data_IF_103408433876
#
_entry.id   IF_103408433876
#
_cell.length_a   1.000
_cell.length_b   1.000
_cell.length_c   1.000
_cell.angle_alpha   90.00
_cell.angle_beta   90.00
_cell.angle_gamma   90.00
#
_symmetry.space_group_name_H-M   'P 1'
#
loop_
_entity.id
_entity.type
_entity.pdbx_description
1 polymer ?
#
# COMPACT_ATOMS: atom_id res chain seq x y z
N UNK A 1 17.67 -21.23 9.65
CA UNK A 1 16.02 -20.57 9.91
C UNK A 1 16.09 -19.60 9.27
N UNK A 2 15.42 -19.26 8.11
CA UNK A 2 15.06 -18.06 7.54
C UNK A 2 14.84 -16.93 8.08
N UNK A 3 15.28 -15.52 7.69
CA UNK A 3 15.04 -14.50 8.84
C UNK A 3 13.84 -14.69 8.62
N UNK A 4 13.14 -13.98 10.18
CA UNK A 4 11.56 -13.79 10.03
C UNK A 4 11.71 -11.85 10.48
N UNK A 5 10.30 -11.54 10.24
CA UNK A 5 10.73 -10.62 10.93
C UNK A 5 10.28 -10.62 12.44
N UNK A 6 11.05 -9.77 13.13
CA UNK A 6 10.71 -9.65 14.74
C UNK A 6 10.59 -8.71 15.38
N UNK A 7 10.44 -7.62 14.39
CA UNK A 7 9.69 -6.26 15.26
C UNK A 7 9.31 -5.29 14.28
N UNK A 8 8.15 -4.67 14.06
CA UNK A 8 7.88 -3.90 12.88
C UNK A 8 8.87 -2.74 12.90
N UNK A 9 8.73 -2.07 11.66
CA UNK A 9 10.08 -1.01 10.76
C UNK A 9 10.02 0.38 11.46
N UNK A 10 10.85 0.88 12.15
CA UNK A 10 11.56 1.73 12.76
C UNK A 10 12.27 2.41 11.64
N UNK A 11 12.61 4.17 12.34
CA UNK A 11 11.76 4.76 13.66
C UNK A 11 10.76 5.60 12.64
N UNK A 12 9.48 5.99 13.75
CA UNK A 12 8.38 6.07 13.42
C UNK A 12 8.48 7.95 13.17
N UNK A 13 8.14 8.76 11.95
CA UNK A 13 8.05 10.40 11.66
C UNK A 13 7.51 10.76 12.97
N UNK A 14 8.75 12.47 13.38
CA UNK A 14 8.04 12.96 14.18
C UNK A 14 8.68 14.15 13.82
N UNK A 15 9.13 14.70 12.52
CA UNK A 15 9.29 15.20 11.76
C UNK A 15 8.12 16.33 11.06
N UNK A 16 7.60 17.43 10.39
CA UNK A 16 6.63 17.98 9.48
C UNK A 16 6.81 17.44 8.05
N UNK A 17 6.23 16.92 7.58
CA UNK A 17 5.96 15.91 6.64
C UNK A 17 6.71 14.98 6.19
N UNK A 18 7.40 14.37 7.15
CA UNK A 18 7.82 13.21 7.34
C UNK A 18 6.96 11.63 7.63
N UNK A 19 6.63 10.94 6.90
CA UNK A 19 5.91 9.72 7.41
C UNK A 19 6.58 8.28 6.97
N UNK A 20 5.49 7.75 7.49
CA UNK A 20 5.50 6.08 7.19
C UNK A 20 4.39 5.21 6.70
N UNK A 21 4.55 4.88 6.12
CA UNK A 21 3.36 3.44 6.11
C UNK A 21 3.47 2.46 5.96
N UNK A 22 2.54 1.64 6.36
CA UNK A 22 2.47 -0.17 6.15
C UNK A 22 1.22 -0.57 5.04
N UNK A 23 1.80 -1.20 4.00
CA UNK A 23 1.08 -1.71 2.82
C UNK A 23 1.21 -3.05 3.01
N UNK A 24 -0.24 -3.61 3.41
CA UNK A 24 -0.40 -5.04 3.11
C UNK A 24 -1.41 -4.77 1.57
N UNK A 25 -1.18 -6.18 0.86
CA UNK A 25 -1.88 -6.72 0.03
C UNK A 25 -2.10 -8.12 0.26
N UNK A 26 -3.55 -8.66 -0.28
CA UNK A 26 -4.24 -10.08 -0.62
C UNK A 26 -4.83 -10.58 -1.95
N UNK A 27 -3.84 -11.31 -2.50
CA UNK A 27 -4.61 -12.03 -3.87
C UNK A 27 -5.22 -13.60 -3.73
N UNK A 28 -6.91 -13.75 -3.54
CA UNK A 28 -7.51 -14.35 -3.32
C UNK A 28 -8.25 -14.66 -4.06
N UNK A 29 -8.17 -16.26 -4.58
CA UNK A 29 -9.26 -16.46 -5.70
C UNK A 29 -9.42 -15.13 -6.63
N UNK A 30 -10.97 -14.90 -6.77
CA UNK A 30 -11.60 -13.86 -7.49
C UNK A 30 -11.04 -12.10 -6.78
N UNK A 31 -10.97 -12.36 -5.59
CA UNK A 31 -10.57 -11.19 -5.19
C UNK A 31 -9.76 -10.92 -4.97
N UNK A 32 -9.29 -9.10 -4.61
CA UNK A 32 -8.09 -8.58 -4.40
C UNK A 32 -8.24 -7.71 -3.10
N UNK A 33 -7.63 -7.60 -2.13
CA UNK A 33 -7.36 -6.36 -1.24
C UNK A 33 -6.56 -5.95 -0.69
N UNK A 34 -7.03 -4.26 -0.28
CA UNK A 34 -5.46 -3.68 -0.07
C UNK A 34 -5.49 -2.97 1.05
N UNK A 35 -4.82 -2.87 2.24
CA UNK A 35 -4.98 -2.31 3.85
C UNK A 35 -3.62 -1.35 3.69
N UNK A 36 -3.41 -0.33 4.09
CA UNK A 36 -2.46 0.52 3.89
C UNK A 36 -2.50 1.93 5.72
N UNK A 37 -1.86 0.96 6.67
CA UNK A 37 -1.79 2.07 7.53
C UNK A 37 -0.93 3.48 7.33
N UNK A 38 -0.94 4.49 7.87
CA UNK A 38 0.13 5.80 7.30
C UNK A 38 -0.25 6.53 8.86
N UNK A 39 1.13 6.76 9.16
CA UNK A 39 1.48 8.10 10.03
C UNK A 39 2.44 8.96 9.06
N UNK A 40 1.36 10.16 9.46
CA UNK A 40 2.14 11.71 8.32
C UNK A 40 1.37 10.82 6.71
N UNK A 41 -0.19 10.81 6.56
CA UNK A 41 -1.25 10.19 6.00
C UNK A 41 -0.49 11.43 4.39
N UNK A 42 -0.02 10.49 3.74
CA UNK A 42 0.30 11.26 2.38
C UNK A 42 -0.41 11.94 1.36
N UNK A 43 -1.62 11.02 1.66
CA UNK A 43 -2.62 10.86 0.66
C UNK A 43 -4.19 11.86 1.37
N UNK A 44 -3.77 12.56 2.36
CA UNK A 44 -4.44 13.51 3.08
C UNK A 44 -3.97 14.83 2.12
N UNK A 45 -5.15 15.40 1.93
CA UNK A 45 -5.16 16.94 1.94
C UNK A 45 -4.71 17.95 3.15
N UNK A 46 -5.42 17.11 3.97
CA UNK A 46 -5.27 18.23 5.60
C UNK A 46 -3.22 18.07 6.08
N UNK A 47 -3.44 16.90 5.86
CA UNK A 47 -1.68 16.20 6.37
C UNK A 47 -0.56 17.42 5.34
N UNK A 48 -0.86 17.45 4.30
CA UNK A 48 -0.11 18.20 3.15
C UNK A 48 -0.50 19.92 3.11
N UNK A 49 -0.66 20.35 3.74
CA UNK A 49 -1.45 21.90 4.22
C UNK A 49 -0.75 21.82 5.69
N UNK A 50 -0.98 20.77 6.39
CA UNK A 50 -0.32 21.12 8.17
C UNK A 50 1.36 20.90 7.82
N UNK A 51 1.60 19.87 7.35
CA UNK A 51 3.36 19.71 7.01
C UNK A 51 3.56 20.99 6.56
N UNK A 52 3.63 21.78 5.68
CA UNK A 52 3.88 23.19 5.47
C UNK A 52 3.97 24.15 7.24
N UNK A 53 3.06 23.93 7.81
CA UNK A 53 2.79 24.57 8.89
C UNK A 53 3.53 24.41 9.98
N UNK A 54 4.21 23.17 9.64
CA UNK A 54 5.59 22.44 10.76
C UNK A 54 4.61 21.82 11.81
N UNK A 55 2.76 20.98 11.62
CA UNK A 55 2.54 20.28 12.05
C UNK A 55 3.14 19.03 12.17
N UNK A 56 2.65 18.12 13.61
CA UNK A 56 3.35 16.92 13.36
C UNK A 56 2.58 15.82 12.51
N UNK A 57 3.12 14.77 12.29
CA UNK A 57 2.87 13.70 10.82
C UNK A 57 2.07 12.88 12.29
N UNK A 58 2.00 12.63 13.61
CA UNK A 58 1.00 11.91 14.23
C UNK A 58 0.03 12.53 14.09
N UNK A 59 -0.28 13.35 14.04
CA UNK A 59 -1.70 14.66 14.05
C UNK A 59 -2.57 13.29 12.83
N UNK A 60 -1.81 13.66 11.72
CA UNK A 60 -2.38 12.73 10.67
C UNK A 60 -2.03 11.22 10.67
N UNK A 61 -2.91 10.63 11.27
CA UNK A 61 -2.69 8.91 10.80
C UNK A 61 -4.35 8.70 9.54
N UNK A 62 -3.77 8.00 9.03
CA UNK A 62 -4.94 7.41 8.34
C UNK A 62 -4.74 6.14 8.22
N UNK A 63 -6.11 5.11 7.73
CA UNK A 63 -6.17 3.58 7.32
C UNK A 63 -6.85 3.37 6.03
N UNK A 64 -6.29 3.25 5.45
CA UNK A 64 -7.38 2.68 3.80
C UNK A 64 -7.59 1.47 3.39
N UNK A 65 -8.80 1.09 3.28
CA UNK A 65 -8.91 -0.69 2.66
C UNK A 65 -9.71 -0.08 1.35
N UNK A 66 -9.64 -1.21 0.77
CA UNK A 66 -10.06 -1.54 -0.62
C UNK A 66 -10.30 -3.17 -0.93
N UNK A 67 -11.51 -3.28 -0.99
CA UNK A 67 -11.94 -4.79 -1.62
C UNK A 67 -12.29 -4.57 -2.91
N UNK A 68 -11.77 -5.80 -4.01
CA UNK A 68 -12.13 -5.60 -5.04
C UNK A 68 -12.65 -7.35 -5.62
N UNK A 69 -13.54 -7.28 -6.36
CA UNK A 69 -13.69 -8.42 -7.37
C UNK A 69 -13.97 -8.19 -8.70
N UNK A 70 -14.67 -9.49 -9.36
CA UNK A 70 -14.40 -9.16 -10.79
C UNK A 70 -15.59 -8.23 -11.29
N UNK A 71 -16.22 -7.36 -10.61
CA UNK A 71 -17.04 -6.99 -11.16
C UNK A 71 -16.52 -5.47 -10.75
N UNK A 72 -15.12 -5.10 -9.94
CA UNK A 72 -14.41 -4.19 -9.53
C UNK A 72 -14.53 -3.90 -8.29
N UNK A 73 -14.43 -2.68 -7.55
CA UNK A 73 -14.55 -1.91 -6.04
C UNK A 73 -15.85 -2.88 -5.41
N UNK A 74 -15.70 -3.28 -4.90
CA UNK A 74 -16.54 -4.07 -3.58
C UNK A 74 -16.83 -3.01 -2.51
N UNK A 75 -16.09 -2.93 -1.70
CA UNK A 75 -16.37 -1.99 -0.34
C UNK A 75 -14.72 -1.26 -0.55
N UNK A 76 -14.85 0.45 -0.01
CA UNK A 76 -13.35 1.21 0.02
C UNK A 76 -14.14 1.44 1.55
N UNK A 77 -13.23 2.44 2.01
CA UNK A 77 -12.91 3.36 2.72
C UNK A 77 -10.84 3.86 3.04
N UNK A 78 -11.32 5.02 3.51
CA UNK A 78 -10.42 6.04 3.81
C UNK A 78 -10.93 6.96 4.94
N UNK A 79 -10.19 6.86 6.34
CA UNK A 79 -10.03 7.47 7.64
C UNK A 79 -9.25 7.85 8.19
N UNK A 80 -9.26 9.18 8.47
CA UNK A 80 -8.35 9.71 9.07
C UNK A 80 -8.40 9.92 10.43
N UNK A 81 -7.40 10.06 11.48
CA UNK A 81 -7.10 9.97 13.07
C UNK A 81 -6.07 10.79 13.33
N UNK A 82 -6.43 11.61 14.62
CA UNK A 82 -5.29 11.77 15.44
C UNK A 82 -4.64 10.95 16.20
N UNK A 83 -3.56 10.61 15.86
CA UNK A 83 -2.56 10.03 16.86
C UNK A 83 -2.41 8.54 16.22
N UNK A 84 -1.25 7.31 16.57
CA UNK A 84 -1.64 6.05 16.40
C UNK A 84 -0.72 5.53 17.50
N UNK A 85 -1.30 4.54 18.35
CA UNK A 85 -0.57 3.73 18.83
C UNK A 85 0.53 2.67 18.46
N UNK A 86 1.65 2.92 18.78
CA UNK A 86 3.07 2.32 17.96
C UNK A 86 3.65 1.62 19.27
N UNK A 87 4.00 0.39 18.80
CA UNK A 87 4.84 -0.87 19.74
C UNK A 87 5.83 -1.31 18.74
N UNK A 88 7.07 -2.34 19.17
CA UNK A 88 7.79 -3.27 18.36
C UNK A 88 6.57 -4.09 17.69
N UNK A 89 5.57 -4.48 18.26
CA UNK A 89 4.45 -5.59 17.84
C UNK A 89 3.08 -5.02 16.78
N UNK A 90 2.83 -4.32 17.41
CA UNK A 90 1.55 -3.41 17.04
C UNK A 90 1.62 -2.03 16.09
N UNK A 91 0.68 -1.53 15.69
CA UNK A 91 0.49 -0.34 15.09
C UNK A 91 -0.92 -0.46 15.59
N UNK A 92 -1.56 0.50 15.72
CA UNK A 92 -3.12 0.77 15.84
C UNK A 92 -3.31 2.59 15.29
N UNK A 93 -4.89 2.56 14.74
CA UNK A 93 -5.06 3.93 14.19
C UNK A 93 -6.73 3.71 14.43
N UNK A 94 -7.03 4.30 15.01
CA UNK A 94 -8.39 4.41 15.37
C UNK A 94 -8.91 2.60 15.77
N UNK A 95 -9.67 1.99 15.48
CA UNK A 95 -10.40 0.52 15.98
C UNK A 95 -9.72 -0.07 14.94
N UNK A 96 -8.61 0.01 14.23
CA UNK A 96 -7.56 -0.82 13.29
C UNK A 96 -6.49 -0.95 13.89
N UNK A 97 -5.92 -2.24 13.46
CA UNK A 97 -4.45 -2.79 14.00
C UNK A 97 -3.83 -3.35 13.03
N UNK A 98 -2.60 -3.18 13.10
CA UNK A 98 -2.06 -3.98 12.27
C UNK A 98 -0.87 -4.93 13.29
N UNK A 99 -0.65 -6.24 13.56
CA UNK A 99 0.29 -6.60 14.71
C UNK A 99 1.29 -8.20 13.92
N UNK A 100 2.56 -7.62 14.57
CA UNK A 100 3.68 -8.77 14.76
C UNK A 100 2.95 -9.83 15.17
N UNK A 101 3.09 -11.61 14.82
CA UNK A 101 3.04 -12.15 15.96
C UNK A 101 4.32 -12.43 16.32
N UNK A 102 4.45 -13.91 17.35
CA UNK A 102 5.52 -14.27 17.73
C UNK A 102 5.72 -15.17 16.62
N UNK A 103 5.27 -16.02 16.18
CA UNK A 103 5.81 -16.60 14.75
C UNK A 103 6.09 -15.87 13.30
N UNK A 104 6.02 -14.56 13.62
CA UNK A 104 6.41 -13.94 12.31
C UNK A 104 5.69 -13.51 11.36
N UNK A 105 4.24 -14.29 11.50
CA UNK A 105 2.91 -13.41 11.05
C UNK A 105 2.95 -12.25 11.39
N UNK A 106 1.91 -11.87 10.32
CA UNK A 106 0.68 -10.22 10.50
C UNK A 106 -0.44 -10.69 10.38
N UNK A 107 -1.23 -9.81 11.27
CA UNK A 107 -2.55 -10.15 11.51
C UNK A 107 -2.97 -8.46 11.02
N UNK A 108 -3.70 -8.28 10.19
CA UNK A 108 -3.97 -6.61 10.07
C UNK A 108 -5.86 -7.13 10.23
N UNK A 109 -6.20 -6.08 11.01
CA UNK A 109 -7.81 -5.79 11.47
C UNK A 109 -8.04 -4.64 10.78
N UNK A 110 -8.84 -4.16 9.84
CA UNK A 110 -9.56 -3.34 9.96
C UNK A 110 -10.89 -2.83 10.05
N UNK A 111 -11.00 -2.44 11.15
CA UNK A 111 -12.81 -1.60 11.63
C UNK A 111 -13.00 -0.29 10.95
N UNK A 112 -13.35 0.04 9.60
CA UNK A 112 -13.57 1.56 9.76
C UNK A 112 -14.95 1.47 8.96
N UNK A 113 -15.67 2.71 8.35
CA UNK A 113 -16.87 3.38 7.63
C UNK A 113 -16.72 3.65 6.22
N UNK A 114 -17.59 3.05 5.73
CA UNK A 114 -17.73 4.12 4.38
C UNK A 114 -17.97 5.57 3.98
N UNK A 115 -17.37 5.97 3.47
CA UNK A 115 -17.51 7.84 3.45
C UNK A 115 -18.60 8.24 3.13
N UNK A 116 -19.24 7.69 2.27
CA UNK A 116 -20.77 8.37 2.21
C UNK A 116 -21.86 8.04 2.96
N UNK A 117 -22.38 6.97 3.32
CA UNK A 117 -23.24 6.11 4.49
C UNK A 117 -22.87 6.09 5.83
N UNK A 118 -21.42 5.84 5.79
CA UNK A 118 -20.65 5.41 7.02
C UNK A 118 -21.23 4.01 7.81
N UNK A 119 -21.83 3.17 6.74
CA UNK A 119 -21.98 1.49 6.67
C UNK A 119 -20.38 1.11 7.50
N UNK A 120 -20.57 0.16 8.50
CA UNK A 120 -19.23 -0.52 8.68
C UNK A 120 -18.84 -1.25 8.06
N UNK A 121 -17.43 -1.43 8.10
CA UNK A 121 -16.74 -2.51 7.47
C UNK A 121 -15.31 -2.84 8.15
N UNK A 122 -15.66 -4.39 8.29
CA UNK A 122 -14.50 -5.23 8.88
C UNK A 122 -13.73 -5.72 8.06
N UNK A 123 -12.71 -6.12 8.43
CA UNK A 123 -11.41 -6.95 7.42
C UNK A 123 -10.24 -7.23 7.86
N UNK A 124 -10.65 -8.58 7.97
CA UNK A 124 -9.01 -9.50 8.80
C UNK A 124 -8.42 -9.99 7.38
N UNK A 125 -7.14 -9.90 7.03
CA UNK A 125 -5.95 -9.96 6.62
C UNK A 125 -4.78 -10.71 7.41
N UNK A 126 -4.73 -12.49 7.65
CA UNK A 126 -3.79 -13.03 8.26
C UNK A 126 -2.52 -13.17 7.04
N UNK A 127 -1.48 -12.72 7.57
CA UNK A 127 -0.17 -12.93 6.07
C UNK A 127 0.91 -13.78 6.97
N UNK A 128 1.42 -15.22 6.48
CA UNK A 128 1.78 -15.90 6.82
C UNK A 128 3.85 -16.08 5.83
N UNK A 129 4.43 -15.70 6.59
CA UNK A 129 5.82 -15.07 5.79
C UNK A 129 6.29 -16.73 4.56
N UNK A 130 6.29 -16.64 3.45
CA UNK A 130 6.92 -17.39 2.62
C UNK A 130 8.57 -17.37 2.21
N UNK A 131 8.67 -15.92 2.33
CA UNK A 131 9.99 -15.36 2.32
C UNK A 131 10.76 -14.56 3.63
N UNK A 132 11.80 -14.15 3.71
CA UNK A 132 12.04 -13.55 4.59
C UNK A 132 12.11 -12.00 3.75
N UNK A 133 12.27 -11.15 4.99
CA UNK A 133 12.10 -9.72 4.61
C UNK A 133 13.51 -9.61 3.93
N UNK A 134 13.67 -7.99 3.06
CA UNK A 134 15.07 -7.76 2.65
C UNK A 134 15.32 -6.27 4.12
N UNK A 135 16.08 -5.70 3.94
CA UNK A 135 16.90 -4.71 4.43
C UNK A 135 16.39 -3.49 3.63
N UNK A 136 16.14 -2.79 4.49
CA UNK A 136 15.43 -1.00 4.08
C UNK A 136 16.31 -1.09 2.88
N UNK A 137 15.70 -0.45 1.31
CA UNK A 137 16.42 0.46 0.13
C UNK A 137 15.89 1.48 0.42
N UNK A 138 17.09 2.29 0.17
CA UNK A 138 16.86 3.63 -0.71
C UNK A 138 15.90 4.11 -2.06
N UNK A 139 15.20 4.35 -2.04
CA UNK A 139 14.52 4.53 -3.58
C UNK A 139 15.28 5.26 -4.79
N UNK A 140 15.80 6.58 -4.07
CA UNK A 140 16.32 7.58 -5.23
C UNK A 140 17.42 7.88 -4.72
N UNK A 141 18.68 7.63 -5.34
CA UNK A 141 19.93 8.12 -4.71
C UNK A 141 20.38 9.70 -4.14
N UNK A 142 20.51 10.05 -2.48
CA UNK A 142 20.73 11.35 -2.20
C UNK A 142 19.04 11.24 -1.75
N UNK A 143 17.71 11.22 -1.99
CA UNK A 143 16.71 11.58 -1.46
C UNK A 143 16.45 10.56 -0.50
N UNK A 144 15.74 11.60 1.03
CA UNK A 144 15.51 10.77 1.71
C UNK A 144 14.19 9.98 1.81
N UNK A 145 13.69 9.02 0.97
CA UNK A 145 12.65 8.16 0.67
C UNK A 145 13.15 6.82 0.89
N UNK A 146 12.55 5.64 0.90
CA UNK A 146 13.13 4.45 0.96
C UNK A 146 11.89 3.23 1.85
N UNK A 147 12.16 2.12 0.93
CA UNK A 147 11.12 1.08 1.31
C UNK A 147 12.24 -0.14 1.45
N UNK A 148 11.00 -0.85 1.77
CA UNK A 148 11.34 -2.05 2.45
C UNK A 148 10.31 -3.26 2.57
N UNK A 149 10.65 -3.96 1.56
CA UNK A 149 9.78 -5.47 1.76
C UNK A 149 9.99 -5.94 2.68
N UNK A 150 8.76 -6.14 3.13
CA UNK A 150 8.72 -7.16 4.92
C UNK A 150 8.09 -8.44 4.98
N UNK A 151 7.22 -8.96 3.94
CA UNK A 151 6.78 -9.96 3.72
C UNK A 151 6.67 -9.83 2.06
N UNK A 152 7.65 -10.26 1.32
CA UNK A 152 7.25 -9.91 -0.11
C UNK A 152 6.79 -11.23 -0.90
N UNK A 153 6.62 -11.74 -0.04
CA UNK A 153 5.39 -13.48 -0.89
C UNK A 153 5.48 -13.71 0.86
N UNK A 154 4.07 -14.16 1.40
CA UNK A 154 2.87 -14.57 1.75
C UNK A 154 1.78 -15.29 1.75
N UNK A 155 1.72 -17.10 2.39
CA UNK A 155 0.12 -17.00 2.47
C UNK A 155 -0.48 -16.30 2.95
N UNK A 156 -2.00 -15.81 2.53
CA UNK A 156 -3.00 -15.09 2.75
C UNK A 156 -4.32 -15.32 2.96
N UNK A 157 -4.59 -15.20 4.55
CA UNK A 157 -5.89 -15.48 4.45
C UNK A 157 -7.02 -14.19 4.47
N UNK A 158 -8.13 -13.77 4.13
CA UNK A 158 -9.04 -13.13 4.03
C UNK A 158 -10.04 -13.22 4.18
N UNK A 159 -10.77 -12.19 5.06
CA UNK A 159 -12.20 -12.24 6.21
C UNK A 159 -12.57 -10.77 6.27
N UNK A 160 -13.79 -10.67 5.33
CA UNK A 160 -14.10 -9.23 4.78
C UNK A 160 -15.72 -9.21 5.60
N UNK A 161 -16.15 -8.46 5.88
CA UNK A 161 -17.21 -8.45 6.39
C UNK A 161 -18.03 -6.65 6.05
N UNK A 162 -18.73 -6.54 4.70
CA UNK A 162 -19.06 -4.95 4.15
C UNK A 162 -20.23 -4.98 4.21
N UNK A 163 -20.99 -3.83 4.02
CA UNK A 163 -22.47 -3.44 3.69
C UNK A 163 -23.08 -4.79 3.05
N UNK A 164 -22.37 -4.60 1.86
CA UNK A 164 -23.41 -5.57 0.78
C UNK A 164 -22.37 -6.74 0.68
N UNK A 165 -21.10 -7.10 1.07
CA UNK A 165 -20.24 -8.18 0.83
C UNK A 165 -19.59 -8.57 1.70
N UNK A 166 -19.72 -9.69 1.58
CA UNK A 166 -18.94 -11.27 2.78
C UNK A 166 -18.38 -12.17 1.73
N UNK A 167 -16.85 -12.07 2.35
CA UNK A 167 -16.04 -12.84 1.42
C UNK A 167 -14.78 -13.66 2.89
N UNK A 168 -14.42 -14.63 2.36
CA UNK A 168 -13.54 -15.47 2.96
C UNK A 168 -12.71 -16.25 1.95
N UNK A 169 -11.57 -15.74 1.75
CA UNK A 169 -11.08 -16.52 0.68
C UNK A 169 -9.58 -16.69 1.17
N UNK A 170 -8.52 -17.59 0.24
CA UNK A 170 -7.41 -17.79 0.87
C UNK A 170 -6.16 -17.63 -0.64
N UNK A 171 -5.07 -17.39 -0.52
CA UNK A 171 -4.38 -17.20 -1.53
C UNK A 171 -2.81 -16.62 -0.92
N UNK A 172 -2.25 -15.55 -1.88
CA UNK A 172 -1.01 -15.17 -1.48
C UNK A 172 -0.93 -13.63 -1.10
N UNK A 173 -0.01 -12.94 0.01
CA UNK A 173 0.07 -11.67 0.28
C UNK A 173 1.29 -11.13 0.27
N UNK A 174 0.94 -9.69 0.51
CA UNK A 174 2.84 -8.73 0.53
C UNK A 174 2.36 -8.21 1.52
N UNK A 175 3.42 -7.92 1.76
CA UNK A 175 3.63 -6.57 3.29
C UNK A 175 5.19 -5.55 3.00
N UNK A 176 5.04 -4.56 2.59
CA UNK A 176 5.72 -3.65 2.80
C UNK A 176 5.74 -2.13 3.46
N UNK A 177 6.91 -1.42 4.05
CA UNK A 177 7.03 -0.40 3.92
C UNK A 177 7.50 0.83 3.63
N UNK A 178 7.29 2.10 3.33
CA UNK A 178 7.59 3.23 3.20
C UNK A 178 7.93 4.42 4.08
N UNK A 179 8.82 4.54 4.35
CA UNK A 179 9.30 5.66 4.92
C UNK A 179 10.22 7.05 4.24
N UNK A 180 9.97 8.32 4.37
CA UNK A 180 10.70 9.11 4.40
C UNK A 180 10.71 10.48 5.23
N UNK A 181 11.35 11.14 5.12
CA UNK A 181 11.71 12.36 5.93
C UNK A 181 11.62 13.68 5.75
N UNK A 182 10.74 13.86 4.52
CA UNK A 182 10.40 14.50 3.98
C UNK A 182 9.08 14.27 3.39
N UNK A 183 8.17 15.22 2.73
CA UNK A 183 6.99 15.14 2.20
C UNK A 183 7.10 14.57 0.24
N UNK A 184 6.24 13.72 0.26
CA UNK A 184 6.87 13.58 -0.98
C UNK A 184 5.92 14.74 -2.08
N UNK A 185 6.52 14.71 -3.43
CA UNK A 185 6.27 15.43 -4.16
C UNK A 185 7.42 16.90 -4.34
N UNK A 186 8.27 16.76 -3.84
CA UNK A 186 9.97 17.03 -3.55
C UNK A 186 10.72 16.24 -5.01
N UNK A 187 12.09 15.46 -4.00
CA UNK A 187 12.93 15.09 -4.34
C UNK A 187 12.22 13.23 -4.38
N UNK A 188 11.02 13.10 -4.03
CA UNK A 188 9.89 11.76 -4.37
C UNK A 188 8.67 12.47 -5.62
N UNK A 189 8.89 12.88 -6.64
CA UNK A 189 7.90 13.14 -7.39
C UNK A 189 6.34 12.51 -7.41
N UNK A 190 6.97 11.06 -7.47
CA UNK A 190 5.80 9.67 -7.85
C UNK A 190 6.91 8.20 -7.75
N UNK A 191 6.07 7.71 -8.12
CA UNK A 191 6.45 6.08 -8.74
C UNK A 191 5.84 5.57 -9.48
N UNK A 192 6.01 4.41 -10.00
CA UNK A 192 5.45 3.35 -10.48
C UNK A 192 6.03 1.81 -9.49
N UNK A 193 5.02 1.10 -9.21
CA UNK A 193 5.38 -0.32 -8.45
C UNK A 193 4.25 -1.25 -8.71
N UNK A 194 5.00 -2.19 -9.02
CA UNK A 194 4.79 -3.52 -9.71
C UNK A 194 5.04 -4.68 -8.85
N UNK A 195 3.93 -5.53 -8.57
CA UNK A 195 4.18 -6.90 -8.37
C UNK A 195 3.88 -7.91 -8.86
N UNK A 196 4.24 -9.17 -9.28
CA UNK A 196 3.47 -10.11 -9.41
C UNK A 196 4.02 -11.22 -8.81
N UNK A 197 2.77 -12.71 -8.52
CA UNK A 197 2.63 -13.06 -7.37
C UNK A 197 2.45 -14.78 -8.86
N UNK A 198 3.44 -15.60 -8.96
CA UNK A 198 3.58 -16.95 -9.74
C UNK A 198 3.54 -17.76 -8.50
N UNK A 199 3.37 -18.72 -9.45
CA UNK A 199 3.58 -20.10 -8.46
C UNK A 199 4.75 -20.82 -7.57
N UNK A 200 5.77 -19.70 -7.87
CA UNK A 200 6.97 -20.24 -7.31
C UNK A 200 8.18 -19.18 -7.05
N UNK A 201 7.82 -18.16 -7.00
CA UNK A 201 8.13 -16.90 -6.69
C UNK A 201 7.10 -15.24 -6.81
N UNK A 202 7.39 -14.49 -6.34
CA UNK A 202 7.43 -12.96 -6.51
C UNK A 202 8.22 -12.28 -7.17
N UNK A 203 7.75 -11.55 -7.63
CA UNK A 203 8.70 -10.26 -8.13
C UNK A 203 8.05 -9.09 -8.58
N UNK A 204 8.75 -7.90 -7.72
CA UNK A 204 8.35 -6.56 -7.35
C UNK A 204 9.42 -5.50 -8.74
N UNK A 205 9.10 -4.69 -8.73
CA UNK A 205 9.80 -3.70 -9.15
C UNK A 205 9.55 -2.20 -9.01
N UNK A 206 9.91 -2.05 -7.95
CA UNK A 206 10.10 -0.14 -7.53
C UNK A 206 10.77 0.76 -8.81
N UNK A 207 9.74 1.51 -9.52
CA UNK A 207 10.04 2.48 -10.12
C UNK A 207 9.78 4.18 -9.98
N UNK A 208 10.91 4.86 -9.09
CA UNK A 208 11.20 5.79 -8.59
C UNK A 208 11.57 6.83 -9.81
N UNK A 209 10.81 8.19 -10.43
CA UNK A 209 11.50 8.39 -11.51
C UNK A 209 12.80 9.20 -11.81
N UNK A 210 13.37 9.47 -12.49
CA UNK A 210 14.54 9.51 -12.68
C UNK A 210 15.87 9.14 -12.37
N UNK A 211 15.60 7.95 -11.57
CA UNK A 211 16.83 6.70 -10.91
C UNK A 211 16.33 5.86 -11.36
N UNK A 212 17.34 4.92 -11.08
CA UNK A 212 17.37 2.93 -11.41
C UNK A 212 16.25 2.70 -10.78
N UNK A 213 15.57 1.34 -11.42
CA UNK A 213 14.35 0.50 -10.54
C UNK A 213 15.44 0.15 -9.69
N UNK A 214 14.05 -0.57 -8.75
CA UNK A 214 14.90 -1.53 -7.67
C UNK A 214 13.97 -2.82 -8.16
N UNK A 215 14.36 -4.12 -8.40
CA UNK A 215 14.17 -5.51 -8.60
C UNK A 215 14.08 -6.34 -7.23
N UNK A 216 12.96 -6.70 -7.14
CA UNK A 216 13.12 -8.00 -6.16
C UNK A 216 12.21 -9.23 -6.40
N UNK A 217 13.23 -10.43 -6.00
CA UNK A 217 12.78 -11.52 -5.88
C UNK A 217 12.61 -12.20 -5.00
N UNK A 218 11.42 -12.66 -4.62
CA UNK A 218 11.28 -13.57 -3.65
C UNK A 218 10.82 -14.57 -3.79
N UNK A 219 11.61 -16.18 -3.44
CA UNK A 219 11.32 -17.16 -3.20
C UNK A 219 10.90 -17.87 -1.76
N UNK A 220 10.58 -18.94 -1.72
CA UNK A 220 10.49 -19.82 -0.15
C UNK A 220 11.94 -19.64 0.28
N UNK A 221 11.75 -19.02 1.26
CA UNK A 221 13.00 -19.00 2.54
C UNK A 221 14.36 -17.90 1.77
N UNK A 222 13.89 -17.15 0.68
CA UNK A 222 14.99 -16.57 -0.12
C UNK A 222 14.46 -14.67 -0.54
N UNK A 223 14.88 -13.89 -0.42
CA UNK A 223 14.56 -12.40 -0.83
C UNK A 223 15.68 -12.27 -1.73
N UNK A 224 15.64 -11.68 -2.48
CA UNK A 224 17.12 -10.72 -2.96
C UNK A 224 16.85 -9.61 -3.72
N UNK A 225 17.28 -8.35 -3.92
CA UNK A 225 16.84 -7.29 -4.33
C UNK A 225 18.76 -6.71 -5.45
N UNK A 226 18.08 -5.98 -6.34
CA UNK A 226 19.14 -5.29 -7.02
C UNK A 226 18.31 -4.06 -7.49
N UNK A 227 19.68 -2.94 -8.36
CA UNK A 227 19.16 -1.81 -8.80
C UNK A 227 19.23 -2.34 -10.63
N UNK A 228 18.47 -2.10 -11.07
CA UNK A 228 18.21 -2.64 -12.51
C UNK A 228 17.83 -1.01 -13.87
N UNK A 229 17.84 -0.98 -14.75
CA UNK A 229 16.48 -0.50 -15.63
C UNK A 229 15.28 -0.55 -15.74
N UNK A 230 14.68 0.37 -15.66
CA UNK A 230 13.17 -0.12 -15.62
C UNK A 230 12.95 -0.13 -17.27
N UNK A 231 12.55 -1.81 -17.29
CA UNK A 231 11.64 -2.44 -18.37
C UNK A 231 10.77 -1.19 -19.05
N UNK A 232 11.30 -0.95 -20.65
CA UNK A 232 10.36 -0.56 -21.63
C UNK A 232 8.73 -0.83 -21.48
N UNK A 233 7.84 -0.58 -20.99
CA UNK A 233 6.26 -1.13 -21.04
C UNK A 233 5.46 -0.11 -22.05
N UNK A 234 5.00 -0.36 -22.84
CA UNK A 234 3.94 0.17 -23.84
C UNK A 234 2.77 1.19 -22.69
N UNK A 235 2.63 2.46 -22.46
CA UNK A 235 1.93 3.05 -21.88
C UNK A 235 0.53 3.89 -22.28
N UNK A 236 -0.30 3.64 -21.59
CA UNK A 236 -1.69 4.59 -21.97
C UNK A 236 -2.37 5.50 -21.12
N UNK A 237 -3.09 6.27 -20.95
CA UNK A 237 -3.74 7.22 -19.89
C UNK A 237 -4.58 6.73 -19.54
N UNK A 238 -5.15 7.06 -18.41
CA UNK A 238 -6.60 6.92 -17.51
C UNK A 238 -7.56 7.91 -18.12
N UNK A 239 -8.77 8.02 -17.56
CA UNK A 239 -9.60 8.89 -17.79
C UNK A 239 -9.24 10.33 -17.04
N UNK A 240 -8.27 10.87 -16.21
CA UNK A 240 -7.67 11.85 -15.84
C UNK A 240 -6.34 11.90 -16.43
N UNK A 241 -5.94 11.15 -17.23
CA UNK A 241 -4.96 11.88 -18.47
C UNK A 241 -3.62 11.18 -17.52
N UNK A 242 -3.58 10.79 -16.19
CA UNK A 242 -2.13 9.84 -15.68
C UNK A 242 -1.48 8.97 -16.46
N UNK A 243 -0.49 9.00 -16.84
CA UNK A 243 0.08 7.77 -17.64
C UNK A 243 0.03 6.42 -16.92
N UNK A 244 -0.19 5.21 -17.03
CA UNK A 244 -0.27 4.56 -16.78
C UNK A 244 0.69 2.50 -17.69
N UNK A 245 0.89 2.27 -17.17
CA UNK A 245 0.84 0.90 -18.22
C UNK A 245 -0.19 0.02 -18.71
N UNK A 246 -0.41 0.22 -19.90
CA UNK A 246 -0.89 -0.67 -20.63
C UNK A 246 -0.79 -2.10 -20.46
N UNK A 247 -0.13 -2.64 -20.25
CA UNK A 247 0.14 -3.99 -19.86
C UNK A 247 0.83 -4.18 -18.43
N UNK A 248 0.64 -5.45 -17.56
CA UNK A 248 1.40 -6.08 -16.50
C UNK A 248 2.45 -7.03 -16.75
N UNK A 249 2.99 -6.90 -17.94
CA UNK A 249 4.25 -8.45 -17.89
C UNK A 249 4.97 -8.39 -17.84
N UNK A 250 5.75 -7.08 -17.42
CA UNK A 250 7.05 -6.81 -17.39
C UNK A 250 8.16 -7.43 -16.82
N UNK A 251 7.35 -8.06 -15.60
CA UNK A 251 8.05 -9.02 -14.42
C UNK A 251 7.84 -10.49 -14.66
N UNK A 252 7.09 -10.97 -16.12
CA UNK A 252 7.33 -12.05 -16.20
C UNK A 252 6.90 -12.95 -17.97
N UNK A 253 7.21 -14.48 -17.94
CA UNK A 253 7.73 -14.68 -18.87
C UNK A 253 6.39 -14.87 -20.09
N UNK A 254 5.10 -15.09 -19.05
CA UNK A 254 3.77 -15.30 -19.13
C UNK A 254 3.06 -14.18 -19.37
N UNK A 255 2.56 -13.76 -20.55
CA UNK A 255 1.55 -12.66 -20.58
C UNK A 255 0.29 -13.04 -19.20
N UNK A 256 0.37 -12.04 -18.55
CA UNK A 256 -0.92 -11.58 -17.62
C UNK A 256 -2.16 -11.08 -18.68
N UNK A 257 -3.46 -11.20 -17.88
CA UNK A 257 -4.53 -11.20 -19.06
C UNK A 257 -4.74 -9.88 -18.66
N UNK A 258 -5.81 -9.47 -19.42
CA UNK A 258 -6.49 -8.05 -19.71
C UNK A 258 -6.24 -7.20 -18.20
N UNK A 259 -5.46 -5.95 -17.97
CA UNK A 259 -5.56 -5.10 -17.32
C UNK A 259 -6.88 -4.27 -17.08
N UNK A 260 -7.35 -5.13 -16.03
CA UNK A 260 -8.32 -4.47 -14.92
C UNK A 260 -7.99 -2.89 -14.33
N UNK A 261 -8.72 -1.74 -14.33
CA UNK A 261 -8.11 -0.60 -13.57
C UNK A 261 -9.45 -0.43 -12.45
N UNK A 262 -8.06 -0.92 -11.32
CA UNK A 262 -9.74 -1.11 -9.84
C UNK A 262 -9.45 0.13 -8.98
N UNK A 263 -8.42 1.28 -9.21
CA UNK A 263 -8.39 2.85 -8.94
C UNK A 263 -8.26 3.74 -9.51
N UNK A 264 -9.11 4.90 -10.44
CA UNK A 264 -8.62 5.67 -11.05
C UNK A 264 -9.19 7.32 -10.26
N UNK A 265 -7.76 7.38 -10.60
CA UNK A 265 -7.87 9.50 -9.92
C UNK A 265 -6.71 10.38 -10.84
N UNK A 266 -6.86 11.46 -10.48
CA UNK A 266 -5.56 12.50 -11.42
C UNK A 266 -4.62 12.26 -10.99
N UNK A 267 -3.74 11.34 -9.80
CA UNK A 267 -2.90 11.50 -9.16
C UNK A 267 -2.28 9.93 -8.50
N UNK A 268 -3.29 8.70 -8.81
CA UNK A 268 -3.29 7.58 -7.89
C UNK A 268 -3.89 7.01 -8.99
N UNK A 269 -3.00 5.53 -9.19
CA UNK A 269 -3.77 4.25 -9.94
C UNK A 269 -3.68 3.11 -9.39
N UNK A 270 -4.34 2.40 -9.17
CA UNK A 270 -4.36 0.49 -9.19
C UNK A 270 -5.15 0.25 -10.30
N UNK A 271 -3.95 -0.82 -11.14
CA UNK A 271 -4.61 -1.70 -12.19
C UNK A 271 -3.78 -3.21 -11.59
N UNK A 272 -4.76 -3.81 -12.36
CA UNK A 272 -4.52 -5.64 -11.79
C UNK A 272 -4.26 -6.15 -13.02
N UNK A 273 -4.20 -7.59 -12.82
CA UNK A 273 -4.28 -8.44 -14.14
C UNK A 273 -3.76 -9.71 -13.32
N UNK A 274 -4.68 -10.93 -14.09
CA UNK A 274 -4.77 -12.31 -13.09
C UNK A 274 -4.25 -13.06 -14.94
N UNK A 275 -3.79 -13.84 -14.89
CA UNK A 275 -3.45 -15.32 -15.97
C UNK A 275 -2.07 -16.06 -16.06
N UNK A 276 -2.09 -17.13 -16.43
CA UNK A 276 -1.61 -17.95 -16.53
C UNK A 276 -0.94 -18.39 -15.30
N UNK A 277 -1.51 -18.44 -14.25
CA UNK A 277 -1.23 -18.74 -12.74
C UNK A 277 -0.47 -17.46 -12.02
N UNK A 278 -0.17 -16.45 -12.84
CA UNK A 278 0.09 -15.05 -12.12
C UNK A 278 -0.58 -14.38 -11.68
N UNK A 279 -0.88 -13.67 -10.83
CA UNK A 279 -1.68 -12.40 -10.15
C UNK A 279 -0.73 -11.01 -10.22
N UNK A 280 -0.93 -10.08 -10.65
CA UNK A 280 0.34 -9.02 -10.82
C UNK A 280 -0.76 -7.49 -10.26
N UNK A 281 0.24 -6.94 -9.91
CA UNK A 281 -0.96 -5.26 -9.13
C UNK A 281 0.10 -4.38 -9.54
N UNK A 282 -0.76 -3.64 -10.02
CA UNK A 282 0.54 -2.03 -10.20
C UNK A 282 0.03 -1.00 -9.46
N UNK A 283 0.42 0.14 -8.89
CA UNK A 283 0.38 1.04 -8.37
C UNK A 283 1.04 2.19 -9.23
N UNK A 284 0.76 3.51 -9.44
CA UNK A 284 1.29 4.74 -9.82
C UNK A 284 0.69 6.10 -9.01
N UNK A 285 1.57 6.73 -8.96
CA UNK A 285 1.27 7.70 -8.14
C UNK A 285 2.64 9.02 -8.77
N UNK A 286 1.67 9.81 -8.47
CA UNK A 286 2.31 11.67 -8.88
C UNK A 286 1.97 12.56 -8.37
N UNK A 287 2.79 12.52 -7.31
CA UNK A 287 2.50 13.90 -6.03
C UNK A 287 2.56 14.85 -6.85
N UNK A 288 3.62 14.85 -7.50
CA UNK A 288 2.98 16.95 -8.44
C UNK A 288 2.05 17.24 -8.44
N UNK A 289 1.04 16.67 -9.12
CA UNK A 289 -0.24 16.60 -9.59
C UNK A 289 -1.23 16.33 -8.56
N UNK A 290 -0.90 15.58 -7.50
CA UNK A 290 -1.71 15.38 -5.83
C UNK A 290 -1.64 16.63 -5.55
N UNK A 291 -0.83 17.39 -5.56
CA UNK A 291 -0.27 18.77 -4.68
C UNK A 291 -0.86 20.26 -5.92
N UNK A 292 -1.37 19.96 -6.69
CA UNK A 292 -2.37 21.01 -7.02
C UNK A 292 -3.70 21.44 -6.50
N UNK A 293 -3.75 22.59 -6.53
CA UNK A 293 -4.75 22.55 -5.21
C UNK A 293 -6.53 22.39 -5.80
N UNK A 294 -7.10 22.23 -6.94
CA UNK A 294 -7.84 21.63 -7.46
C UNK A 294 -8.15 20.29 -7.22
N UNK A 295 -6.79 19.43 -7.41
CA UNK A 295 -6.77 18.17 -6.95
C UNK A 295 -7.02 17.59 -5.23
N UNK A 296 -6.42 18.20 -4.68
CA UNK A 296 -6.49 18.50 -2.66
C UNK A 296 -8.11 18.65 -3.13
N UNK A 297 -8.54 19.38 -3.43
CA UNK A 297 -9.87 20.08 -2.73
C UNK A 297 -10.93 18.88 -3.56
N UNK A 298 -10.66 18.32 -4.34
CA UNK A 298 -11.42 17.07 -4.98
C UNK A 298 -11.30 15.53 -3.57
N UNK A 299 -9.92 15.37 -3.57
CA UNK A 299 -9.46 14.57 -2.77
C UNK A 299 -10.16 14.53 -1.08
N UNK A 300 -9.96 15.77 -0.88
CA UNK A 300 -11.06 15.71 0.62
C UNK A 300 -11.92 15.20 0.62
N UNK A 301 -12.92 15.47 -0.30
CA UNK A 301 -14.24 14.85 0.31
C UNK A 301 -14.32 12.90 -0.09
N UNK A 302 -13.16 12.33 -0.30
CA UNK A 302 -13.37 10.87 -0.43
C UNK A 302 -12.51 10.68 1.18
N UNK A 303 -12.43 11.20 1.97
CA UNK A 303 -11.78 11.03 3.26
C UNK A 303 -13.21 11.30 4.46
N UNK A 304 -12.99 10.19 5.23
CA UNK A 304 -13.68 10.43 6.41
C UNK A 304 -12.77 10.81 7.99
N UNK A 305 -13.03 11.72 8.98
CA UNK A 305 -12.42 12.05 10.13
C UNK A 305 -12.79 11.15 11.14
N UNK A 306 -12.50 10.14 11.75
CA UNK A 306 -12.92 9.94 12.77
C UNK A 306 -13.15 10.22 13.92
N UNK A 307 -14.14 9.66 14.66
CA UNK A 307 -14.76 10.57 15.97
C UNK A 307 -13.97 10.21 16.98
N UNK A 308 -13.98 10.73 18.37
CA UNK A 308 -13.03 10.92 19.03
C UNK A 308 -13.10 9.42 20.04
N UNK A 309 -14.92 8.86 19.65
CA UNK A 309 -14.51 7.79 20.22
C UNK A 309 -13.84 6.54 19.73
N UNK A 310 -14.04 6.56 18.43
CA UNK A 310 -12.94 5.41 17.59
C UNK A 310 -11.76 5.64 17.98
N UNK A 311 -11.22 6.89 18.22
CA UNK A 311 -9.98 7.53 18.62
C UNK A 311 -9.73 6.58 20.27
N UNK A 312 -10.53 6.55 21.29
CA UNK A 312 -10.35 6.20 22.98
C UNK A 312 -10.42 4.61 22.58
N UNK A 313 -10.64 3.78 21.62
CA UNK A 313 -10.53 2.35 21.62
C UNK A 313 -9.06 1.75 20.63
N UNK A 314 -8.46 2.79 20.47
CA UNK A 314 -7.02 2.20 19.98
C UNK A 314 -5.88 2.06 20.90
#
# INVERSE_FOLDING_TARGET
MSARLQRLPQPWPTRPGAYRWLYADVSAGEYSAVAIFMVGAVFSPRHSVAARRGESPLDYCAVNFALYGPAGSLCWAFSEYAGALRTDQRLSIGSSTLALRADGSVEVHVVERTPWWGKLLEAQLTLAPLAPPHAELQLSPGAPHHWQPLMPRATAQLHVRGPDVSVDARGLGYLDTNRGDEALGGSMPGWRWLRAHGAQQTRILYEPPGAQAIEVVARDGATHAWRTDAPAAPMKRNLWGLPVPATLDALVAAPVGEVHQRESSPFYARLEASGAGTHALCEVADFRRFHRPHIRWMARWRSRVGSAAEERAA
#
